data_IF_028634827597
#
_entry.id   IF_028634827597
#
_cell.length_a   1.000
_cell.length_b   1.000
_cell.length_c   1.000
_cell.angle_alpha   90.00
_cell.angle_beta   90.00
_cell.angle_gamma   90.00
#
_symmetry.space_group_name_H-M   'P 1'
#
loop_
_entity.id
_entity.type
_entity.pdbx_description
1 polymer ?
#
# COMPACT_ATOMS: atom_id res chain seq x y z
N UNK A 1 -6.76 19.01 5.80
CA UNK A 1 -6.71 18.22 5.27
C UNK A 1 -8.33 17.86 5.64
N UNK A 2 -9.09 17.55 4.76
CA UNK A 2 -10.29 17.07 5.31
C UNK A 2 -10.12 15.25 4.69
N UNK A 3 -10.10 14.30 5.79
CA UNK A 3 -10.36 13.10 5.11
C UNK A 3 -11.90 12.46 4.12
N UNK A 4 -12.13 12.30 3.30
CA UNK A 4 -13.47 11.79 2.62
C UNK A 4 -13.66 10.85 3.51
N UNK A 5 -14.95 11.05 3.92
CA UNK A 5 -15.71 9.62 4.64
C UNK A 5 -16.46 8.69 3.99
N UNK A 6 -17.16 9.10 2.62
CA UNK A 6 -17.39 8.19 1.73
C UNK A 6 -17.31 7.37 0.60
N UNK A 7 -15.58 7.64 0.76
CA UNK A 7 -15.07 7.00 -0.69
C UNK A 7 -14.43 6.14 -0.41
N UNK A 8 -14.40 4.76 -1.39
CA UNK A 8 -13.42 4.15 -0.79
C UNK A 8 -11.83 4.32 -1.22
N UNK A 9 -11.30 3.27 -0.22
CA UNK A 9 -9.86 3.85 -0.02
C UNK A 9 -8.82 2.76 -0.56
N UNK A 10 -7.90 3.12 -1.38
CA UNK A 10 -6.57 2.45 -1.72
C UNK A 10 -5.48 3.47 -1.21
N UNK A 11 -4.68 1.66 -0.35
CA UNK A 11 -2.92 2.42 0.35
C UNK A 11 -2.39 1.50 -0.78
N UNK A 12 -1.52 2.51 -1.12
CA UNK A 12 -0.11 1.84 -1.56
C UNK A 12 1.11 1.96 -0.93
N UNK A 13 1.85 1.06 -0.24
CA UNK A 13 3.22 1.47 0.02
C UNK A 13 4.29 0.70 -0.44
N UNK A 14 4.92 1.59 -0.53
CA UNK A 14 6.11 1.22 -1.37
C UNK A 14 7.36 1.09 0.14
N UNK A 15 8.35 -0.36 -0.15
CA UNK A 15 9.18 -0.68 1.13
C UNK A 15 8.31 -1.47 2.32
N UNK A 16 8.31 -2.79 2.36
CA UNK A 16 8.42 -3.14 3.24
C UNK A 16 9.15 -3.96 4.43
N UNK A 17 10.40 -3.07 4.57
CA UNK A 17 11.49 -3.39 5.19
C UNK A 17 11.46 -2.95 6.36
N UNK A 18 12.15 -2.08 6.97
CA UNK A 18 12.25 -1.26 8.36
C UNK A 18 10.89 -0.71 8.75
N UNK A 19 11.00 0.19 8.10
CA UNK A 19 9.74 1.46 8.52
C UNK A 19 8.30 0.95 7.51
N UNK A 20 8.04 0.16 6.73
CA UNK A 20 7.02 -0.29 5.67
C UNK A 20 6.13 -1.75 6.83
N UNK A 21 7.62 -2.58 7.30
CA UNK A 21 6.89 -4.20 8.00
C UNK A 21 6.43 -3.39 9.68
N UNK A 22 6.66 -2.47 10.42
CA UNK A 22 6.37 -1.41 11.10
C UNK A 22 4.97 -0.61 11.23
N UNK A 23 4.60 0.22 9.65
CA UNK A 23 3.44 0.72 9.82
C UNK A 23 2.10 -0.50 8.82
N UNK A 24 2.79 -1.40 8.17
CA UNK A 24 1.91 -2.29 7.61
C UNK A 24 0.26 -2.53 8.60
N UNK A 25 0.94 -3.28 9.59
CA UNK A 25 -0.33 -3.48 11.00
C UNK A 25 -1.18 -2.63 11.32
N UNK A 26 -0.58 -1.40 11.41
CA UNK A 26 -1.24 -0.37 11.76
C UNK A 26 -2.30 0.15 10.24
N UNK A 27 -1.42 0.62 9.36
CA UNK A 27 -2.28 0.63 8.16
C UNK A 27 -3.62 -0.14 7.85
N UNK A 28 -3.15 -1.41 8.02
CA UNK A 28 -4.37 -2.57 8.21
C UNK A 28 -5.39 -2.81 9.48
N UNK A 29 -5.42 -2.44 10.22
CA UNK A 29 -6.16 -1.70 11.25
C UNK A 29 -6.65 -0.92 10.93
N UNK A 30 -6.43 0.14 10.78
CA UNK A 30 -6.92 1.41 10.49
C UNK A 30 -8.03 1.53 9.20
N UNK A 31 -7.49 0.73 7.97
CA UNK A 31 -8.66 0.66 6.82
C UNK A 31 -9.49 -0.49 7.52
N UNK A 32 -9.45 -1.76 8.25
CA UNK A 32 -10.26 -2.56 8.98
C UNK A 32 -11.63 -1.62 9.36
N UNK A 33 -10.59 -0.67 10.37
CA UNK A 33 -11.64 0.24 11.06
C UNK A 33 -12.65 1.28 10.44
N UNK A 34 -12.19 1.53 9.30
CA UNK A 34 -13.36 2.70 8.27
C UNK A 34 -14.98 2.10 8.36
N UNK A 35 -15.14 1.15 7.94
CA UNK A 35 -16.41 0.50 7.47
C UNK A 35 -16.61 1.05 6.11
N UNK A 36 -15.89 0.48 5.29
CA UNK A 36 -16.26 0.85 3.85
C UNK A 36 -15.23 0.11 3.28
N UNK A 37 -15.00 0.03 1.68
CA UNK A 37 -14.44 -0.90 0.63
C UNK A 37 -12.92 -0.06 0.82
N UNK A 38 -11.98 -1.00 1.08
CA UNK A 38 -10.54 -0.77 1.11
C UNK A 38 -9.89 -1.88 0.66
N UNK A 39 -8.47 -1.18 0.27
CA UNK A 39 -7.59 -2.19 -0.51
C UNK A 39 -6.06 -1.95 -0.17
N UNK A 40 -5.20 -2.92 -0.19
CA UNK A 40 -4.11 -2.28 0.47
C UNK A 40 -2.98 -2.78 -0.48
N UNK A 41 -2.37 -2.29 -1.30
CA UNK A 41 -1.05 -2.55 -2.21
C UNK A 41 0.36 -2.61 -1.76
N UNK A 42 1.39 -3.49 -1.49
CA UNK A 42 2.27 -3.63 -0.92
C UNK A 42 3.45 -4.08 -1.85
N UNK A 43 4.71 -3.15 -2.12
CA UNK A 43 5.51 -2.98 -3.38
C UNK A 43 7.29 -3.53 -2.82
N UNK A 44 7.35 -4.19 -3.06
CA UNK A 44 9.01 -4.82 -2.36
C UNK A 44 9.55 -5.65 -3.22
N UNK A 45 10.80 -5.16 -4.04
CA UNK A 45 11.65 -6.37 -4.64
C UNK A 45 12.62 -7.18 -3.93
N UNK A 46 12.80 -6.99 -2.21
CA UNK A 46 13.70 -8.01 -1.47
C UNK A 46 13.13 -8.95 -1.04
N UNK A 47 13.97 -10.03 -0.54
CA UNK A 47 13.76 -10.97 -0.08
C UNK A 47 14.02 -10.68 1.46
N UNK A 48 13.14 -11.71 2.41
CA UNK A 48 13.73 -11.46 3.97
C UNK A 48 15.03 -12.51 4.21
N UNK A 49 15.93 -11.89 4.77
CA UNK A 49 17.33 -12.56 4.90
C UNK A 49 17.75 -12.67 6.62
N UNK A 50 18.40 -13.76 7.02
CA UNK A 50 18.88 -13.31 8.28
C UNK A 50 19.26 -12.02 8.99
N UNK A 51 19.65 -11.07 8.72
CA UNK A 51 19.87 -9.93 8.84
C UNK A 51 18.13 -8.99 8.78
N UNK A 52 17.59 -9.16 8.67
CA UNK A 52 16.03 -8.76 8.96
C UNK A 52 15.32 -9.16 10.25
N UNK A 53 15.93 -9.95 10.48
CA UNK A 53 15.04 -10.65 11.46
C UNK A 53 15.50 -9.81 13.05
N UNK A 54 16.00 -9.67 13.51
CA UNK A 54 16.80 -8.28 14.12
C UNK A 54 15.93 -7.11 14.79
N UNK A 55 15.79 -6.28 13.39
CA UNK A 55 15.41 -5.33 13.34
C UNK A 55 14.09 -4.77 11.72
N UNK A 56 13.46 -5.82 11.60
CA UNK A 56 12.51 -5.51 10.70
C UNK A 56 11.67 -6.58 11.04
N UNK A 57 10.31 -6.64 10.46
CA UNK A 57 9.01 -7.24 11.15
C UNK A 57 8.72 -8.73 10.77
N UNK A 58 10.04 -9.12 11.25
CA UNK A 58 9.67 -10.73 10.04
C UNK A 58 9.85 -11.76 11.14
N UNK A 59 9.73 -13.30 10.89
CA UNK A 59 10.23 -14.11 12.03
C UNK A 59 10.87 -15.11 11.05
N UNK A 60 11.76 -15.87 11.66
CA UNK A 60 12.66 -16.95 10.77
C UNK A 60 11.91 -17.87 9.82
N UNK A 61 10.50 -18.12 9.95
CA UNK A 61 9.14 -19.08 9.06
C UNK A 61 9.36 -18.08 7.99
N UNK A 62 9.81 -16.36 7.52
CA UNK A 62 9.70 -15.42 6.61
C UNK A 62 11.05 -15.83 5.68
N UNK A 63 12.08 -16.45 6.34
CA UNK A 63 13.38 -17.09 5.42
C UNK A 63 13.14 -16.97 3.71
N UNK A 64 13.56 -16.19 2.97
CA UNK A 64 13.57 -16.70 1.62
C UNK A 64 12.32 -15.94 0.57
N UNK A 65 11.33 -15.76 1.30
CA UNK A 65 10.20 -15.28 0.86
C UNK A 65 10.06 -14.08 0.81
N UNK A 66 9.34 -13.05 -0.41
CA UNK A 66 9.35 -11.75 -1.01
C UNK A 66 8.59 -10.67 0.39
N UNK A 67 9.58 -9.71 0.60
CA UNK A 67 8.97 -8.79 1.69
C UNK A 67 7.46 -8.39 1.55
N UNK A 68 6.97 -8.05 0.23
CA UNK A 68 5.50 -7.84 0.21
C UNK A 68 4.66 -8.68 0.47
N UNK A 69 4.96 -9.76 -0.34
CA UNK A 69 4.05 -11.24 -0.02
C UNK A 69 4.04 -11.04 1.26
N UNK A 70 4.86 -11.43 2.54
CA UNK A 70 4.58 -11.70 3.42
C UNK A 70 4.07 -11.13 4.28
N UNK A 71 4.03 -9.75 3.97
CA UNK A 71 3.13 -8.78 5.15
C UNK A 71 2.08 -8.65 4.14
N UNK A 72 1.41 -8.50 2.86
CA UNK A 72 -0.20 -9.00 2.39
C UNK A 72 -0.39 -9.95 2.52
N UNK A 73 -0.22 -11.06 2.73
CA UNK A 73 -0.79 -12.46 3.17
C UNK A 73 -0.83 -12.46 4.61
N UNK A 74 0.40 -12.39 5.44
CA UNK A 74 0.32 -12.07 6.66
C UNK A 74 -1.42 -11.24 7.46
N UNK A 75 -1.40 -10.37 7.16
CA UNK A 75 -2.52 -9.56 7.62
C UNK A 75 -4.01 -9.44 7.01
N UNK A 76 -3.90 -10.05 5.37
CA UNK A 76 -5.46 -10.11 4.87
C UNK A 76 -5.80 -11.12 5.39
N UNK A 77 -4.99 -12.18 5.55
CA UNK A 77 -5.90 -13.58 6.40
C UNK A 77 -6.39 -13.00 7.76
N UNK A 78 -5.56 -12.42 8.32
CA UNK A 78 -6.40 -11.97 9.86
C UNK A 78 -7.24 -11.14 9.95
N UNK A 79 -7.24 -10.35 8.81
CA UNK A 79 -8.64 -9.04 8.84
C UNK A 79 -9.71 -9.39 7.88
N UNK A 80 -9.43 -9.92 6.77
CA UNK A 80 -9.90 -10.31 5.71
C UNK A 80 -10.79 -9.67 4.74
N UNK A 81 -9.34 -8.68 4.72
CA UNK A 81 -8.95 -7.43 3.46
C UNK A 81 -8.52 -8.04 2.01
N UNK A 82 -9.21 -7.20 1.28
CA UNK A 82 -8.08 -7.42 -0.43
C UNK A 82 -6.81 -6.71 0.34
N UNK A 83 -6.10 -7.95 0.11
CA UNK A 83 -4.67 -7.28 0.01
C UNK A 83 -4.07 -7.64 -1.21
N UNK A 84 -3.29 -6.94 -2.24
CA UNK A 84 -2.19 -7.27 -2.88
C UNK A 84 -0.91 -6.72 -2.59
N UNK A 85 -0.05 -7.35 -3.41
CA UNK A 85 1.38 -7.31 -3.39
C UNK A 85 2.08 -7.82 -4.78
N UNK A 86 3.23 -6.73 -5.05
CA UNK A 86 4.02 -6.27 -5.98
C UNK A 86 5.65 -6.91 -5.66
N UNK A 87 6.04 -7.93 -6.13
CA UNK A 87 7.18 -8.37 -5.59
C UNK A 87 8.35 -7.79 -6.62
N UNK A 88 8.73 -6.59 -6.49
CA UNK A 88 9.43 -5.70 -7.36
C UNK A 88 9.87 -4.79 -6.76
N UNK A 89 10.71 -3.82 -6.92
CA UNK A 89 10.94 -2.23 -6.83
C UNK A 89 10.40 -1.54 -7.76
N UNK A 90 9.16 -0.36 -7.21
CA UNK A 90 9.03 0.51 -8.51
C UNK A 90 10.02 1.71 -8.78
N UNK A 91 10.58 1.66 -10.06
CA UNK A 91 11.66 2.32 -10.55
C UNK A 91 11.32 3.62 -11.59
N UNK A 92 10.75 3.10 -12.15
CA UNK A 92 9.89 4.10 -13.09
C UNK A 92 8.48 5.08 -12.91
N UNK A 93 8.33 6.15 -13.20
CA UNK A 93 7.34 6.79 -12.89
C UNK A 93 5.13 6.45 -13.32
N UNK A 94 5.83 5.67 -14.66
CA UNK A 94 4.65 5.58 -15.19
C UNK A 94 4.27 3.64 -14.20
N UNK A 95 5.22 3.17 -14.35
CA UNK A 95 4.59 2.37 -13.11
C UNK A 95 4.08 2.48 -11.89
N UNK A 96 4.38 3.50 -11.44
CA UNK A 96 4.21 3.63 -10.20
C UNK A 96 2.65 4.95 -10.46
N UNK A 97 2.70 5.15 -11.38
CA UNK A 97 1.43 5.93 -12.04
C UNK A 97 0.20 5.02 -12.32
N UNK A 98 0.34 4.07 -12.75
CA UNK A 98 -0.45 3.22 -13.23
C UNK A 98 -0.75 2.20 -11.73
N UNK A 99 -0.32 1.95 -10.65
CA UNK A 99 -0.06 1.53 -9.50
C UNK A 99 -1.00 2.30 -8.63
N UNK A 100 -0.81 3.47 -8.97
CA UNK A 100 -1.91 4.51 -7.68
C UNK A 100 -3.01 5.32 -8.95
N UNK A 101 -3.28 4.80 -9.70
CA UNK A 101 -4.46 4.88 -10.40
C UNK A 101 -6.16 4.67 -9.89
N UNK A 102 -7.08 5.09 -9.38
CA UNK A 102 -7.81 5.11 -8.83
C UNK A 102 -9.14 4.59 -9.84
N UNK A 103 -9.65 3.29 -8.71
CA UNK A 103 -10.21 2.77 -9.23
C UNK A 103 -12.07 3.74 -9.17
N UNK A 104 -13.03 3.15 -9.98
CA UNK A 104 -14.17 3.58 -10.04
C UNK A 104 -15.04 2.61 -9.54
N UNK A 105 -15.83 3.08 -8.12
CA UNK A 105 -16.97 2.11 -7.46
C UNK A 105 -18.23 2.65 -8.00
N UNK A 106 -19.47 1.61 -8.06
CA UNK A 106 -20.94 2.01 -7.54
C UNK A 106 -21.37 1.74 -6.31
N UNK A 107 -21.86 3.33 -5.95
CA UNK A 107 -22.21 3.59 -5.12
C UNK A 107 -23.44 2.89 -4.48
N UNK A 108 -24.14 2.44 -5.38
CA UNK A 108 -25.38 1.02 -5.19
C UNK A 108 -25.49 0.08 -6.29
N UNK A 109 -26.01 -0.65 -6.25
CA UNK A 109 -26.42 -1.57 -7.55
C UNK A 109 -27.47 -1.04 -8.04
N UNK A 110 -28.49 -0.11 -7.55
CA UNK A 110 -29.23 0.58 -8.16
C UNK A 110 -29.17 1.76 -8.55
N UNK A 111 -28.15 2.78 -8.18
CA UNK A 111 -27.16 3.67 -8.49
C UNK A 111 -26.49 4.10 -9.55
N UNK A 112 -26.81 4.79 -10.55
CA UNK A 112 -25.85 5.58 -11.77
C UNK A 112 -24.62 6.36 -11.09
N UNK A 113 -24.65 6.64 -10.04
CA UNK A 113 -23.65 7.52 -9.36
C UNK A 113 -22.09 6.66 -9.00
N UNK A 114 -21.27 6.84 -9.51
CA UNK A 114 -20.21 6.62 -9.27
C UNK A 114 -19.04 6.99 -8.38
N UNK A 115 -18.21 6.37 -7.52
CA UNK A 115 -17.27 7.88 -7.19
C UNK A 115 -15.63 7.01 -7.20
N UNK A 116 -15.07 7.83 -7.46
CA UNK A 116 -13.43 7.10 -7.43
C UNK A 116 -12.70 6.82 -5.88
N UNK A 117 -11.94 5.67 -5.56
CA UNK A 117 -10.92 5.60 -4.76
C UNK A 117 -10.48 6.93 -4.34
N UNK A 118 -10.18 6.99 -3.10
CA UNK A 118 -8.95 8.04 -2.66
C UNK A 118 -8.09 7.04 -2.88
N UNK A 119 -6.98 7.64 -3.14
CA UNK A 119 -5.86 6.88 -3.28
C UNK A 119 -4.65 7.88 -1.82
N UNK A 120 -4.19 6.66 -1.14
CA UNK A 120 -3.12 7.04 -0.17
C UNK A 120 -1.36 6.14 -0.57
N UNK A 121 -0.58 7.18 -0.87
CA UNK A 121 0.58 6.87 -0.86
C UNK A 121 1.71 6.62 0.08
N UNK A 122 1.83 5.73 0.35
CA UNK A 122 3.09 5.87 1.84
C UNK A 122 4.69 5.32 0.95
N UNK A 123 5.50 6.28 1.36
CA UNK A 123 6.88 5.69 0.81
C UNK A 123 7.72 5.51 2.15
N UNK A 124 7.63 4.12 1.98
CA UNK A 124 8.51 3.52 3.29
C UNK A 124 10.09 3.12 2.90
N UNK A 125 10.34 4.01 1.90
CA UNK A 125 11.68 3.70 1.20
C UNK A 125 12.96 4.56 2.05
N UNK A 126 13.91 3.94 2.33
CA UNK A 126 15.86 4.93 2.24
C UNK A 126 16.11 5.30 1.53
N UNK A 127 16.03 5.24 0.12
CA UNK A 127 16.69 5.42 -0.72
C UNK A 127 16.11 6.70 -1.21
N UNK A 128 16.94 7.72 -1.92
CA UNK A 128 16.40 9.27 -2.30
C UNK A 128 15.86 8.59 -3.89
N UNK A 129 15.89 8.47 -4.52
CA UNK A 129 15.35 7.62 -5.98
C UNK A 129 13.73 7.41 -6.26
N UNK A 130 13.69 6.67 -5.25
CA UNK A 130 11.99 5.87 -4.86
C UNK A 130 11.40 7.38 -4.50
N UNK A 131 11.83 8.34 -3.33
CA UNK A 131 11.12 8.93 -3.04
C UNK A 131 10.75 10.10 -4.06
N UNK A 132 11.96 10.47 -4.84
CA UNK A 132 11.68 11.60 -5.97
C UNK A 132 10.33 10.98 -6.80
N UNK A 133 10.91 9.95 -6.95
CA UNK A 133 9.22 9.60 -8.12
C UNK A 133 7.58 9.36 -7.15
N UNK A 134 7.89 9.00 -5.92
CA UNK A 134 6.40 9.89 -5.25
C UNK A 134 6.67 10.76 -5.01
N UNK A 135 7.30 11.86 -5.21
CA UNK A 135 7.33 13.64 -5.46
C UNK A 135 6.59 13.78 -6.62
N UNK A 136 6.85 13.07 -7.73
CA UNK A 136 6.69 13.34 -9.29
C UNK A 136 5.31 12.96 -9.10
N UNK A 137 4.82 11.85 -8.64
CA UNK A 137 4.02 11.57 -8.76
C UNK A 137 2.52 11.96 -7.86
N UNK A 138 2.84 12.40 -6.91
CA UNK A 138 2.16 13.72 -6.12
C UNK A 138 1.80 14.74 -6.99
N UNK A 139 2.45 15.60 -7.23
CA UNK A 139 2.71 16.99 -7.90
C UNK A 139 1.73 16.42 -9.49
N UNK A 140 1.77 15.31 -10.19
CA UNK A 140 0.99 14.70 -11.45
C UNK A 140 -0.30 14.50 -11.24
N UNK A 141 -0.60 13.65 -10.13
CA UNK A 141 -1.54 13.89 -9.33
C UNK A 141 -2.74 14.62 -8.85
N UNK A 142 -4.34 14.80 -9.31
CA UNK A 142 -4.74 15.64 -8.97
C UNK A 142 -5.11 15.53 -7.10
N UNK A 143 -5.54 13.93 -6.96
CA UNK A 143 -5.96 13.80 -5.27
C UNK A 143 -4.81 12.65 -4.60
N UNK A 144 -3.91 12.75 -4.81
CA UNK A 144 -3.06 11.35 -4.34
C UNK A 144 -2.77 12.19 -3.12
N UNK A 145 -2.59 11.38 -1.91
CA UNK A 145 -2.45 11.91 -0.29
C UNK A 145 -1.09 11.19 -0.57
N UNK A 146 -0.02 11.66 -0.30
CA UNK A 146 1.58 11.58 -0.29
C UNK A 146 2.29 11.67 1.20
N UNK A 147 2.24 10.22 1.95
CA UNK A 147 3.40 10.46 2.97
C UNK A 147 4.35 9.64 3.28
#
# INVERSE_FOLDING_TARGET
>A
MKFPTDRPVKVVMLGAGGTGGYVAPYVFRLLHMLDRPARFVVCDGDIVEPKNLDRQNFVPADLGENKARVLAERYSTVLGMETEYVPSFIEKLPDLMELIEPKEWELSPYSTKRTKEMVLLLGCVDNNKTRQLCHQAFHQSEELIYI
#
